data_IF_746212641890
#
_entry.id   IF_746212641890
#
_cell.length_a   1.000
_cell.length_b   1.000
_cell.length_c   1.000
_cell.angle_alpha   90.00
_cell.angle_beta   90.00
_cell.angle_gamma   90.00
#
_symmetry.space_group_name_H-M   'P 1'
#
loop_
_entity.id
_entity.type
_entity.pdbx_description
1 polymer ?
#
# COMPACT_ATOMS: atom_id res chain seq x y z
N UNK A 1 14.39 -29.68 -3.56
CA UNK A 1 14.63 -28.14 -3.02
C UNK A 1 14.67 -27.25 -4.04
N UNK A 2 14.37 -27.94 -5.40
CA UNK A 2 14.85 -26.12 -6.04
C UNK A 2 13.37 -26.25 -7.39
N UNK A 3 12.92 -27.25 -7.17
CA UNK A 3 11.45 -26.69 -7.83
C UNK A 3 10.79 -25.36 -6.97
N UNK A 4 10.95 -25.20 -5.84
CA UNK A 4 9.78 -24.30 -5.25
C UNK A 4 10.52 -22.94 -5.77
N UNK A 5 11.66 -22.69 -5.97
CA UNK A 5 12.02 -21.53 -6.24
C UNK A 5 11.77 -21.08 -7.29
N UNK A 6 11.76 -21.74 -8.44
CA UNK A 6 11.78 -20.98 -9.65
C UNK A 6 10.06 -20.92 -9.85
N UNK A 7 8.97 -21.53 -8.76
CA UNK A 7 7.85 -21.54 -9.23
C UNK A 7 7.41 -19.91 -8.44
N UNK A 8 8.40 -20.02 -7.28
CA UNK A 8 7.85 -18.36 -6.92
C UNK A 8 8.69 -17.50 -7.92
N UNK A 9 9.74 -17.35 -8.44
CA UNK A 9 10.64 -16.21 -9.51
C UNK A 9 9.43 -15.83 -10.02
N UNK A 10 8.53 -17.12 -10.93
CA UNK A 10 7.29 -16.49 -11.38
C UNK A 10 6.40 -16.09 -11.23
N UNK A 11 5.69 -16.30 -10.17
CA UNK A 11 4.71 -15.77 -9.43
C UNK A 11 5.50 -14.29 -8.69
N UNK A 12 6.85 -13.76 -8.63
CA UNK A 12 6.93 -12.51 -8.16
C UNK A 12 7.27 -11.75 -9.60
N UNK A 13 7.32 -12.13 -11.11
CA UNK A 13 7.22 -11.54 -11.85
C UNK A 13 5.61 -10.70 -12.00
N UNK A 14 4.87 -11.38 -11.77
CA UNK A 14 3.20 -10.93 -11.83
C UNK A 14 2.68 -10.02 -10.70
N UNK A 15 3.85 -10.00 -9.51
CA UNK A 15 3.23 -8.64 -8.45
C UNK A 15 3.05 -7.58 -9.18
N UNK A 16 2.17 -6.65 -9.56
CA UNK A 16 2.43 -5.29 -9.92
C UNK A 16 2.54 -4.71 -8.27
N UNK A 17 4.32 -4.18 -8.55
CA UNK A 17 4.73 -3.50 -7.60
C UNK A 17 4.15 -2.66 -6.47
N UNK A 18 3.27 -1.82 -7.37
CA UNK A 18 2.09 -0.34 -6.31
C UNK A 18 0.52 -0.40 -6.85
N UNK A 19 0.04 -0.70 -6.27
CA UNK A 19 -1.31 -0.27 -6.68
C UNK A 19 -1.96 0.47 -6.36
N UNK A 20 -3.14 1.35 -7.49
CA UNK A 20 -3.48 2.64 -7.13
C UNK A 20 -4.75 2.36 -6.48
N UNK A 21 -5.11 3.37 -5.37
CA UNK A 21 -6.10 3.22 -4.90
C UNK A 21 -7.90 3.42 -5.73
N UNK A 22 -8.48 2.34 -5.34
CA UNK A 22 -9.77 2.44 -6.05
C UNK A 22 -10.60 3.80 -6.19
N UNK A 23 -10.43 4.98 -4.97
CA UNK A 23 -10.71 5.81 -5.01
C UNK A 23 -10.12 7.47 -5.66
N UNK A 24 -8.91 7.47 -5.97
CA UNK A 24 -7.97 8.32 -6.59
C UNK A 24 -9.19 8.27 -7.75
N UNK A 25 -8.77 10.17 -8.32
CA UNK A 25 -9.50 10.48 -9.45
C UNK A 25 -8.48 11.05 -10.62
N UNK A 26 -8.45 10.64 -11.71
CA UNK A 26 -7.83 11.41 -12.75
C UNK A 26 -7.56 12.63 -12.73
N UNK A 27 -8.40 13.81 -12.25
CA UNK A 27 -8.48 15.12 -12.02
C UNK A 27 -7.70 15.61 -11.01
N UNK A 28 -6.94 14.69 -10.49
CA UNK A 28 -6.16 14.67 -8.81
C UNK A 28 -4.82 14.89 -9.52
N UNK A 29 -3.62 15.85 -9.16
CA UNK A 29 -2.37 16.30 -9.71
C UNK A 29 -1.59 16.08 -8.87
N UNK A 30 -1.56 15.19 -7.70
CA UNK A 30 -0.62 15.13 -6.49
C UNK A 30 -0.66 13.54 -6.39
N UNK A 31 0.09 12.42 -6.19
CA UNK A 31 0.75 11.73 -6.34
C UNK A 31 1.49 11.66 -5.12
N UNK A 32 1.11 10.39 -4.03
CA UNK A 32 1.58 9.80 -3.25
C UNK A 32 1.67 8.37 -3.15
N UNK A 33 2.91 8.20 -2.90
CA UNK A 33 3.24 6.51 -2.75
C UNK A 33 3.43 6.15 -1.60
N UNK A 34 2.80 4.89 -0.87
CA UNK A 34 2.50 4.96 0.68
C UNK A 34 3.19 2.84 0.59
N UNK A 35 4.31 2.74 0.75
CA UNK A 35 5.46 1.93 0.92
C UNK A 35 4.84 1.14 2.65
N UNK A 36 4.11 0.13 2.56
CA UNK A 36 4.13 -1.24 3.91
C UNK A 36 4.94 -2.01 3.84
N UNK A 37 5.49 -2.30 5.21
CA UNK A 37 6.54 -3.64 5.09
C UNK A 37 5.62 -4.36 6.35
N UNK A 38 5.42 -5.42 6.73
CA UNK A 38 4.74 -6.60 6.79
C UNK A 38 5.81 -7.08 7.51
N UNK A 39 5.91 -7.40 8.74
CA UNK A 39 7.25 -8.32 9.27
C UNK A 39 6.97 -9.91 9.05
N UNK A 40 8.54 -10.42 9.35
CA UNK A 40 8.58 -12.06 9.20
C UNK A 40 7.58 -12.42 10.51
N UNK A 41 7.58 -12.05 11.45
CA UNK A 41 6.61 -12.31 12.29
C UNK A 41 5.73 -13.67 11.93
N UNK A 42 5.73 -14.64 13.10
CA UNK A 42 4.46 -15.25 12.60
C UNK A 42 3.23 -14.57 13.32
N UNK A 43 1.89 -14.42 12.28
CA UNK A 43 1.13 -13.92 12.22
C UNK A 43 1.11 -12.47 12.14
N UNK A 44 1.97 -11.89 11.95
CA UNK A 44 2.01 -10.46 11.41
C UNK A 44 1.23 -9.89 10.23
N UNK A 45 0.92 -10.97 9.44
CA UNK A 45 -0.21 -10.51 8.19
C UNK A 45 -1.65 -10.63 9.05
N UNK A 46 -2.66 -10.01 8.11
CA UNK A 46 -3.84 -9.78 8.46
C UNK A 46 -4.33 -9.93 6.80
N UNK A 47 -6.12 -10.33 7.13
CA UNK A 47 -7.28 -10.40 6.25
C UNK A 47 -8.00 -9.61 6.55
N UNK A 48 -7.72 -8.63 7.55
CA UNK A 48 -8.72 -7.51 7.99
C UNK A 48 -8.65 -6.76 6.20
N UNK A 49 -9.64 -5.97 6.14
CA UNK A 49 -10.13 -4.40 5.62
C UNK A 49 -9.17 -3.58 6.47
N UNK A 50 -8.21 -2.79 6.31
CA UNK A 50 -7.28 -1.90 6.44
C UNK A 50 -8.43 -0.27 6.19
N UNK A 51 -8.33 0.38 7.21
CA UNK A 51 -8.50 1.91 6.45
C UNK A 51 -7.41 2.53 7.37
N UNK A 52 -7.62 4.30 6.57
CA UNK A 52 -6.80 4.56 6.96
C UNK A 52 -6.59 6.46 6.62
N UNK A 53 -6.06 7.18 7.20
CA UNK A 53 -6.62 8.66 6.74
C UNK A 53 -5.10 8.98 6.42
N UNK A 54 -4.67 10.08 5.33
CA UNK A 54 -3.62 10.55 4.86
C UNK A 54 -3.39 11.66 5.57
N UNK A 55 -3.29 12.23 6.68
CA UNK A 55 -2.95 13.70 7.14
C UNK A 55 -1.68 14.30 7.35
N UNK A 56 -1.40 15.42 6.88
CA UNK A 56 -0.55 16.29 7.01
C UNK A 56 -0.76 17.18 8.09
N UNK A 57 -0.25 18.69 7.71
CA UNK A 57 -0.12 19.56 9.00
C UNK A 57 -1.32 20.55 9.01
N UNK A 58 -2.29 20.81 7.75
CA UNK A 58 -3.10 21.43 7.75
C UNK A 58 -4.63 20.89 6.94
N UNK A 59 -4.23 19.55 6.59
CA UNK A 59 -5.04 18.90 5.38
C UNK A 59 -4.87 17.46 5.68
N UNK A 60 -6.28 17.27 5.58
CA UNK A 60 -6.19 14.96 5.46
C UNK A 60 -7.33 14.66 4.44
N UNK A 61 -7.04 13.78 4.31
CA UNK A 61 -7.56 13.00 3.30
C UNK A 61 -9.05 12.45 4.12
N UNK A 62 -10.43 11.98 3.33
CA UNK A 62 -10.95 11.16 3.51
C UNK A 62 -10.35 9.64 4.12
N UNK A 63 -11.47 9.14 5.02
CA UNK A 63 -10.56 7.17 4.85
C UNK A 63 -10.80 6.97 3.82
N UNK A 64 -9.42 5.96 3.70
CA UNK A 64 -9.28 5.31 2.12
C UNK A 64 -9.13 4.07 2.32
N UNK A 65 -8.94 3.43 2.01
CA UNK A 65 -9.10 1.78 2.51
C UNK A 65 -7.72 1.15 1.38
N UNK A 66 -7.06 0.23 2.30
CA UNK A 66 -5.71 -0.78 1.74
C UNK A 66 -6.49 -1.63 1.14
N UNK A 67 -6.55 -2.12 -0.29
CA UNK A 67 -7.19 -2.62 -0.94
C UNK A 67 -6.63 -2.79 -2.33
N UNK A 68 -6.54 -4.04 -2.87
CA UNK A 68 -5.60 -4.26 -3.95
C UNK A 68 -6.73 -5.36 -4.55
N UNK A 69 -7.20 -5.40 -5.82
CA UNK A 69 -8.19 -6.25 -6.39
C UNK A 69 -7.72 -7.37 -7.45
N UNK A 70 -6.40 -7.46 -7.12
CA UNK A 70 -5.67 -8.77 -8.05
C UNK A 70 -5.12 -9.81 -7.06
N UNK A 71 -5.09 -9.17 -5.87
CA UNK A 71 -3.96 -10.39 -4.23
C UNK A 71 -4.42 -9.81 -3.27
N UNK A 72 -4.53 -10.70 -2.20
CA UNK A 72 -4.04 -10.36 -0.87
C UNK A 72 -2.46 -9.46 -0.70
N UNK A 73 -2.81 -8.42 0.28
CA UNK A 73 -2.10 -7.42 0.85
C UNK A 73 -1.97 -8.08 2.25
N UNK A 74 -1.08 -6.96 2.79
CA UNK A 74 -0.60 -7.08 4.42
C UNK A 74 -0.79 -8.60 4.50
N UNK A 75 0.23 -9.37 3.91
CA UNK A 75 0.62 -10.86 4.19
C UNK A 75 2.07 -10.46 5.04
N UNK A 76 2.51 -11.41 5.43
CA UNK A 76 3.13 -11.64 6.14
C UNK A 76 5.04 -12.19 5.48
N UNK A 77 6.06 -10.86 6.06
CA UNK A 77 6.81 -10.86 4.95
C UNK A 77 6.51 -9.93 3.56
N UNK A 78 5.05 -9.45 4.00
CA UNK A 78 4.94 -8.48 2.39
C UNK A 78 5.08 -7.12 2.33
N UNK A 79 5.30 -6.70 1.11
CA UNK A 79 5.70 -5.56 1.12
C UNK A 79 4.62 -5.15 -0.09
N UNK A 80 4.12 -3.78 0.36
CA UNK A 80 3.14 -3.24 -0.59
C UNK A 80 3.21 -1.93 -0.88
N UNK A 81 3.16 -1.52 -2.02
CA UNK A 81 3.18 -0.06 -2.57
C UNK A 81 1.39 0.54 -2.95
N UNK A 82 1.57 1.59 -2.21
CA UNK A 82 0.22 1.94 -3.00
C UNK A 82 0.17 3.62 -3.66
N UNK A 83 -0.20 3.71 -4.65
CA UNK A 83 -0.73 5.14 -4.85
C UNK A 83 -1.80 5.84 -4.74
N UNK A 84 -1.73 6.79 -3.75
CA UNK A 84 -2.64 8.27 -3.51
C UNK A 84 -2.45 8.98 -4.39
N UNK A 85 -3.88 9.72 -5.51
CA UNK A 85 -4.02 10.83 -5.72
C UNK A 85 -5.29 11.40 -5.01
N UNK A 86 -4.29 12.84 -4.61
CA UNK A 86 -5.29 14.16 -3.91
C UNK A 86 -5.34 15.05 -4.91
N UNK A 87 -6.55 16.00 -4.82
CA UNK A 87 -6.54 17.70 -5.79
C UNK A 87 -5.56 18.23 -5.10
N UNK A 88 -5.37 18.29 -4.39
CA UNK A 88 -4.06 19.14 -3.27
C UNK A 88 -3.08 19.02 -2.53
N UNK A 89 -1.91 19.53 -2.28
CA UNK A 89 -0.67 18.95 -1.88
C UNK A 89 -1.20 18.55 -0.24
N UNK A 90 -0.80 17.71 0.11
CA UNK A 90 -1.08 17.29 1.80
C UNK A 90 0.61 17.45 2.27
N UNK A 91 0.70 18.79 3.18
CA UNK A 91 1.60 19.16 3.24
C UNK A 91 2.25 18.05 4.74
N UNK A 92 3.04 16.93 4.36
CA UNK A 92 3.78 16.36 5.71
C UNK A 92 4.33 17.17 6.73
N UNK A 93 3.84 16.99 7.88
CA UNK A 93 4.61 17.36 9.19
C UNK A 93 4.92 15.95 10.22
N UNK A 94 6.56 15.97 10.15
CA UNK A 94 7.22 15.30 10.61
C UNK A 94 7.44 15.23 12.10
N UNK A 95 6.52 15.05 13.28
CA UNK A 95 7.04 14.46 14.36
C UNK A 95 8.10 13.52 14.42
N UNK A 96 9.48 13.61 14.04
CA UNK A 96 9.87 12.54 15.02
C UNK A 96 9.90 12.67 16.51
N UNK A 97 9.07 11.25 17.45
CA UNK A 97 9.55 11.44 18.60
C UNK A 97 10.59 10.38 19.25
#
# INVERSE_FOLDING_TARGET
>A
MLSTTFYKDKKDLEKVDVTPLSDNYCTDQYFYQILVFTTHRPNAGTNSKIHFIFAGKEDETPVRTFVDPHRKILQRGGTEGLIIAVPKTIELHTYLA
#
